data_IF_868615205292
#
_entry.id   IF_868615205292
#
_cell.length_a   1.000
_cell.length_b   1.000
_cell.length_c   1.000
_cell.angle_alpha   90.00
_cell.angle_beta   90.00
_cell.angle_gamma   90.00
#
_symmetry.space_group_name_H-M   'P 1'
#
loop_
_entity.id
_entity.type
_entity.pdbx_description
1 polymer ?
#
# COMPACT_ATOMS: atom_id res chain seq x y z
N UNK A 1 -84.80 -56.51 20.28
CA UNK A 1 -86.05 -57.29 19.22
C UNK A 1 -85.41 -57.49 18.28
N UNK A 2 -85.90 -58.59 17.71
CA UNK A 2 -86.33 -59.18 16.54
C UNK A 2 -85.33 -59.53 15.28
N UNK A 3 -85.09 -60.28 14.67
CA UNK A 3 -85.81 -61.79 14.19
C UNK A 3 -84.95 -61.25 12.78
N UNK A 4 -84.52 -62.17 11.78
CA UNK A 4 -85.09 -63.67 11.29
C UNK A 4 -83.93 -63.94 10.04
N UNK A 5 -83.60 -64.81 10.09
CA UNK A 5 -82.75 -66.02 8.88
C UNK A 5 -84.03 -65.91 7.99
N UNK A 6 -83.16 -67.10 7.22
CA UNK A 6 -82.77 -67.47 5.84
C UNK A 6 -83.64 -67.55 4.13
N UNK A 7 -83.33 -67.83 3.91
CA UNK A 7 -82.48 -69.25 3.34
C UNK A 7 -81.45 -69.68 1.68
N UNK A 8 -81.15 -70.07 1.65
CA UNK A 8 -80.92 -71.20 1.00
C UNK A 8 -80.57 -71.07 -0.42
N UNK A 9 -80.07 -72.76 -1.45
CA UNK A 9 -80.01 -73.04 -2.17
C UNK A 9 -79.15 -72.72 -3.38
N UNK A 10 -78.36 -73.31 -3.78
CA UNK A 10 -77.78 -74.53 -4.59
C UNK A 10 -76.99 -74.33 -5.97
N UNK A 11 -75.51 -74.81 -5.96
CA UNK A 11 -75.61 -75.78 -6.90
C UNK A 11 -75.53 -75.38 -8.51
N UNK A 12 -73.97 -74.88 -8.84
CA UNK A 12 -73.93 -75.90 -9.72
C UNK A 12 -72.29 -75.91 -10.70
N UNK A 13 -71.31 -77.15 -10.30
CA UNK A 13 -70.47 -77.20 -10.91
C UNK A 13 -70.28 -76.81 -12.41
N UNK A 14 -69.35 -76.19 -12.89
CA UNK A 14 -67.80 -76.22 -14.19
C UNK A 14 -66.66 -76.09 -14.47
N UNK A 15 -65.93 -76.95 -14.47
CA UNK A 15 -64.91 -77.03 -14.77
C UNK A 15 -64.84 -76.35 -15.80
N UNK A 16 -63.39 -75.84 -15.79
CA UNK A 16 -62.67 -75.05 -16.58
C UNK A 16 -60.94 -74.64 -16.34
N UNK A 17 -60.37 -76.05 -17.20
CA UNK A 17 -59.43 -76.15 -17.45
C UNK A 17 -58.70 -74.46 -18.12
N UNK A 18 -57.88 -73.49 -17.30
CA UNK A 18 -57.15 -72.64 -18.37
C UNK A 18 -55.80 -73.07 -17.70
N UNK A 19 -55.24 -73.16 -19.34
CA UNK A 19 -53.68 -73.01 -18.85
C UNK A 19 -53.31 -71.40 -18.21
N UNK A 20 -53.03 -71.44 -16.95
CA UNK A 20 -51.74 -70.62 -16.38
C UNK A 20 -50.46 -70.44 -17.10
N UNK A 21 -50.50 -70.40 -18.47
CA UNK A 21 -48.94 -69.22 -18.92
C UNK A 21 -48.33 -68.66 -17.43
N UNK A 22 -47.28 -68.83 -16.78
CA UNK A 22 -46.41 -68.13 -16.30
C UNK A 22 -46.46 -66.90 -16.68
N UNK A 23 -47.02 -65.98 -16.33
CA UNK A 23 -46.31 -64.13 -16.81
C UNK A 23 -44.55 -64.40 -16.27
N UNK A 24 -43.95 -64.17 -17.23
CA UNK A 24 -42.57 -63.72 -17.05
C UNK A 24 -42.52 -62.27 -16.39
N UNK A 25 -42.28 -62.21 -15.60
CA UNK A 25 -41.76 -60.89 -14.32
C UNK A 25 -40.48 -59.91 -15.39
N UNK A 26 -40.98 -59.32 -15.91
CA UNK A 26 -39.89 -58.60 -17.06
C UNK A 26 -39.16 -58.36 -15.91
N UNK A 27 -37.41 -59.04 -15.97
CA UNK A 27 -36.65 -58.68 -15.13
C UNK A 27 -35.77 -57.91 -15.89
N UNK A 28 -36.42 -56.53 -15.14
CA UNK A 28 -35.26 -55.28 -15.51
C UNK A 28 -34.01 -55.31 -15.16
N UNK A 29 -33.11 -55.42 -16.41
CA UNK A 29 -31.97 -55.95 -16.06
C UNK A 29 -31.60 -54.34 -15.45
N UNK A 30 -30.85 -54.83 -13.93
CA UNK A 30 -30.70 -53.51 -13.29
C UNK A 30 -28.99 -52.66 -13.96
N UNK A 31 -29.12 -51.68 -14.38
CA UNK A 31 -27.75 -50.97 -14.88
C UNK A 31 -26.58 -51.27 -14.31
N UNK A 32 -25.63 -52.02 -15.33
CA UNK A 32 -24.23 -51.91 -14.57
C UNK A 32 -23.71 -50.76 -13.88
N UNK A 33 -23.70 -50.75 -13.02
CA UNK A 33 -23.20 -49.04 -12.43
C UNK A 33 -21.85 -49.41 -11.83
N UNK A 34 -20.81 -48.98 -12.64
CA UNK A 34 -19.31 -49.01 -11.91
C UNK A 34 -18.88 -48.47 -10.77
N UNK A 35 -19.09 -48.95 -9.65
CA UNK A 35 -18.44 -47.66 -8.33
C UNK A 35 -17.42 -48.02 -8.38
N UNK A 36 -16.46 -46.69 -8.21
CA UNK A 36 -14.71 -46.06 -8.09
C UNK A 36 -15.06 -46.05 -6.03
N UNK A 37 -14.45 -46.51 -5.75
CA UNK A 37 -13.95 -46.41 -4.28
C UNK A 37 -13.56 -44.62 -4.26
N UNK A 38 -13.94 -43.73 -3.78
CA UNK A 38 -13.46 -42.50 -3.27
C UNK A 38 -12.65 -42.54 -2.56
N UNK A 39 -11.23 -42.67 -3.12
CA UNK A 39 -10.09 -42.73 -2.37
C UNK A 39 -10.14 -41.16 -1.34
N UNK A 40 -10.85 -40.97 0.06
CA UNK A 40 -10.35 -39.97 0.64
C UNK A 40 -9.08 -39.66 1.06
N UNK A 41 -8.11 -38.77 0.34
CA UNK A 41 -7.03 -38.57 0.17
C UNK A 41 -6.72 -37.14 1.79
N UNK A 42 -6.22 -37.83 2.60
CA UNK A 42 -5.54 -37.22 3.92
C UNK A 42 -5.06 -36.29 4.25
N UNK A 43 -4.40 -35.71 2.77
CA UNK A 43 -4.22 -34.41 3.09
C UNK A 43 -4.73 -32.92 2.25
N UNK A 44 -5.21 -32.27 3.30
CA UNK A 44 -5.52 -31.16 2.90
C UNK A 44 -4.81 -30.25 2.83
N UNK A 45 -4.35 -30.78 0.98
CA UNK A 45 -3.13 -29.74 0.38
C UNK A 45 -4.00 -28.30 -0.33
N UNK A 46 -3.48 -27.19 0.30
CA UNK A 46 -3.94 -26.28 -0.33
C UNK A 46 -3.16 -26.04 -1.56
N UNK A 47 -3.92 -25.64 -3.06
CA UNK A 47 -2.76 -25.17 -4.29
C UNK A 47 -3.50 -23.87 -4.02
N UNK A 48 -2.40 -23.07 -4.14
CA UNK A 48 -2.59 -21.63 -4.62
C UNK A 48 -1.34 -20.99 -5.83
N UNK A 49 -1.78 -19.83 -6.31
CA UNK A 49 -1.00 -19.16 -7.13
C UNK A 49 -1.05 -18.04 -6.26
N UNK A 50 0.30 -17.62 -6.31
CA UNK A 50 0.88 -16.55 -5.47
C UNK A 50 1.61 -15.76 -6.53
N UNK A 51 2.08 -14.61 -6.24
CA UNK A 51 3.45 -13.52 -6.30
C UNK A 51 4.29 -13.38 -5.96
N UNK A 52 5.37 -13.53 -6.61
CA UNK A 52 6.27 -13.12 -5.51
C UNK A 52 6.62 -11.53 -5.39
N UNK A 53 6.50 -11.35 -4.20
CA UNK A 53 7.08 -9.28 -4.10
C UNK A 53 8.19 -9.28 -3.19
N UNK A 54 8.56 -7.98 -3.13
CA UNK A 54 9.72 -7.63 -2.14
C UNK A 54 8.44 -7.50 -1.10
N UNK A 55 9.62 -7.75 0.41
CA UNK A 55 8.80 -7.58 1.71
C UNK A 55 8.62 -6.10 1.78
N UNK A 56 9.18 -5.06 1.48
CA UNK A 56 8.81 -3.86 1.41
C UNK A 56 9.08 -3.21 0.04
N UNK A 57 7.49 -2.56 -0.75
CA UNK A 57 7.34 -1.43 -1.83
C UNK A 57 6.97 -0.35 -1.23
N UNK A 58 8.11 0.60 -2.12
CA UNK A 58 7.55 1.91 -1.45
C UNK A 58 7.25 2.83 -2.94
N UNK A 59 5.97 3.23 -2.99
CA UNK A 59 5.99 4.45 -4.29
C UNK A 59 7.15 5.62 -3.91
N UNK A 60 7.46 5.54 -4.82
CA UNK A 60 8.33 6.99 -4.70
C UNK A 60 7.86 8.01 -5.37
N UNK A 61 7.78 9.13 -4.69
CA UNK A 61 6.86 10.75 -5.21
C UNK A 61 7.59 11.85 -5.29
N UNK A 62 7.22 12.79 -5.42
CA UNK A 62 8.31 14.17 -5.44
C UNK A 62 7.10 14.57 -4.11
N UNK A 63 7.92 15.43 -3.44
CA UNK A 63 7.18 16.28 -2.50
C UNK A 63 6.93 17.87 -2.61
N UNK A 64 7.00 18.06 -4.00
CA UNK A 64 6.77 19.63 -4.53
C UNK A 64 6.41 18.86 -6.40
N UNK A 65 5.56 20.05 -6.23
CA UNK A 65 4.79 19.67 -7.83
C UNK A 65 5.54 20.61 -8.52
N UNK A 66 5.83 19.87 -10.16
CA UNK A 66 6.47 20.30 -11.27
C UNK A 66 6.37 19.51 -11.90
N UNK A 67 7.37 19.51 -13.48
CA UNK A 67 7.27 19.33 -14.74
C UNK A 67 9.13 18.39 -14.50
N UNK A 68 9.19 17.31 -14.68
CA UNK A 68 9.93 16.07 -14.77
C UNK A 68 10.74 16.86 -16.15
N UNK A 69 12.01 17.34 -15.50
CA UNK A 69 13.37 17.54 -16.81
C UNK A 69 14.06 16.48 -17.25
N UNK A 70 14.35 15.20 -16.10
CA UNK A 70 15.24 14.41 -16.29
C UNK A 70 14.50 13.23 -15.72
N UNK A 71 14.96 11.94 -15.98
CA UNK A 71 14.49 10.63 -15.80
C UNK A 71 15.96 9.98 -15.92
N UNK A 72 16.65 9.20 -14.91
CA UNK A 72 18.22 8.84 -14.50
C UNK A 72 17.93 7.27 -14.03
N UNK A 73 16.76 6.84 -14.34
CA UNK A 73 16.45 5.24 -14.04
C UNK A 73 15.72 4.60 -14.47
N UNK A 74 15.18 3.47 -14.96
CA UNK A 74 14.95 2.56 -15.97
C UNK A 74 14.05 1.34 -14.57
N UNK A 75 12.95 0.92 -15.14
CA UNK A 75 11.94 -0.17 -14.88
C UNK A 75 13.01 -1.52 -14.71
N UNK A 76 13.30 -2.22 -13.98
CA UNK A 76 14.18 -3.45 -13.22
C UNK A 76 15.57 -2.95 -12.92
N UNK A 77 16.08 -1.76 -13.08
CA UNK A 77 17.60 -1.09 -12.41
C UNK A 77 17.87 -1.31 -11.26
N UNK A 78 18.71 -1.79 -10.98
CA UNK A 78 19.48 -1.75 -9.18
C UNK A 78 19.17 -0.37 -9.16
N UNK A 79 19.16 0.15 -7.83
CA UNK A 79 19.64 1.67 -7.23
C UNK A 79 20.16 1.67 -6.11
N UNK A 80 21.16 2.30 -5.69
CA UNK A 80 21.76 2.55 -4.19
C UNK A 80 20.87 3.76 -3.08
N UNK A 81 21.19 3.71 -2.43
CA UNK A 81 20.20 4.43 -1.17
C UNK A 81 20.84 5.73 -1.78
N UNK A 82 20.52 7.13 -2.04
CA UNK A 82 21.08 8.12 -2.11
C UNK A 82 21.22 8.65 -4.11
N UNK A 83 21.10 7.47 -4.75
CA UNK A 83 20.90 7.96 -6.30
C UNK A 83 19.98 9.14 -6.79
N UNK A 84 20.17 9.35 -7.71
CA UNK A 84 19.10 10.43 -8.18
C UNK A 84 18.19 9.35 -9.02
N UNK A 85 16.89 9.61 -8.77
CA UNK A 85 16.07 8.94 -10.17
C UNK A 85 15.69 9.70 -11.12
N UNK A 86 15.00 10.69 -10.38
CA UNK A 86 14.70 12.07 -11.02
C UNK A 86 15.01 13.76 -10.92
N UNK A 87 14.83 14.10 -11.78
CA UNK A 87 14.86 15.75 -11.85
C UNK A 87 13.75 16.51 -12.16
N UNK A 88 13.11 17.85 -11.37
CA UNK A 88 11.72 18.53 -11.93
C UNK A 88 12.71 19.70 -12.65
N UNK A 89 12.09 20.18 -13.09
CA UNK A 89 12.59 21.87 -13.68
C UNK A 89 12.36 23.00 -12.35
N UNK A 90 13.72 23.27 -11.92
CA UNK A 90 14.00 23.98 -10.83
C UNK A 90 13.88 25.61 -10.69
N UNK A 91 13.87 26.07 -12.04
CA UNK A 91 13.75 27.08 -11.91
C UNK A 91 13.21 28.03 -11.06
N UNK A 92 11.73 28.24 -10.52
CA UNK A 92 10.77 28.79 -10.16
C UNK A 92 11.06 28.38 -8.91
N UNK A 93 11.63 27.05 -8.57
CA UNK A 93 12.12 26.94 -7.08
C UNK A 93 13.32 27.57 -6.69
N UNK A 94 14.47 27.99 -7.66
CA UNK A 94 15.38 28.64 -7.33
C UNK A 94 15.21 29.87 -7.26
N UNK A 95 14.25 30.57 -8.17
CA UNK A 95 13.75 32.45 -8.30
C UNK A 95 13.32 32.42 -6.49
N UNK A 96 12.13 31.50 -6.07
CA UNK A 96 11.67 31.45 -4.60
C UNK A 96 12.43 31.61 -3.92
N UNK A 97 13.82 30.47 -4.27
CA UNK A 97 14.98 30.73 -2.93
C UNK A 97 15.43 32.24 -2.89
N UNK A 98 16.29 32.26 -4.13
CA UNK A 98 16.50 33.73 -4.17
C UNK A 98 15.58 34.78 -3.59
N UNK A 99 14.44 35.52 -3.76
CA UNK A 99 13.42 36.12 -3.38
C UNK A 99 13.47 35.98 -1.38
N UNK A 100 13.53 35.11 -1.02
CA UNK A 100 13.59 34.50 0.25
C UNK A 100 15.28 35.23 0.76
N UNK A 101 16.23 34.53 0.00
CA UNK A 101 17.33 35.09 0.31
C UNK A 101 17.62 36.43 0.34
N UNK A 102 16.84 37.43 -0.47
CA UNK A 102 17.03 39.15 -0.14
C UNK A 102 16.32 39.17 0.29
N UNK A 103 15.14 38.71 1.00
CA UNK A 103 13.80 39.53 1.87
C UNK A 103 14.85 38.81 3.07
N UNK A 104 15.91 37.96 3.53
CA UNK A 104 16.56 37.45 4.69
C UNK A 104 17.55 38.64 4.83
N UNK A 105 17.99 39.15 3.78
CA UNK A 105 19.13 40.01 4.06
C UNK A 105 18.95 41.52 3.92
N UNK A 106 17.62 41.91 3.48
CA UNK A 106 16.76 42.86 3.78
C UNK A 106 16.69 43.13 5.57
N UNK A 107 16.27 42.04 5.97
CA UNK A 107 15.65 41.33 7.86
C UNK A 107 17.46 42.24 8.41
N UNK A 108 18.06 41.22 8.07
CA UNK A 108 19.77 41.33 8.54
C UNK A 108 20.04 42.87 8.80
N UNK A 109 20.02 43.56 7.50
CA UNK A 109 20.55 44.56 7.65
C UNK A 109 19.53 46.12 8.93
N UNK A 110 17.86 45.66 8.50
CA UNK A 110 17.33 45.99 9.09
C UNK A 110 17.76 45.82 10.87
N UNK A 111 17.94 44.36 11.33
CA UNK A 111 19.02 44.13 12.72
C UNK A 111 19.71 44.91 13.24
N UNK A 112 20.78 45.01 12.12
CA UNK A 112 22.02 45.71 12.47
C UNK A 112 21.95 47.38 12.68
N UNK A 113 20.83 48.00 12.03
CA UNK A 113 20.30 49.54 12.24
C UNK A 113 19.88 49.18 13.43
N UNK A 114 18.37 48.64 14.15
CA UNK A 114 18.01 48.61 15.23
C UNK A 114 18.70 48.57 16.17
N UNK A 115 19.91 46.97 16.24
CA UNK A 115 21.29 47.19 17.15
C UNK A 115 21.87 48.82 17.40
N UNK A 116 22.45 48.97 16.42
CA UNK A 116 23.27 50.74 16.51
C UNK A 116 22.19 51.68 17.09
N UNK A 117 21.18 51.78 17.28
CA UNK A 117 21.01 53.04 17.22
C UNK A 117 20.30 52.48 19.11
N UNK A 118 19.85 51.28 19.91
CA UNK A 118 19.75 51.07 20.50
C UNK A 118 20.58 50.98 21.48
N UNK A 119 22.02 50.94 20.73
CA UNK A 119 23.75 51.20 21.53
C UNK A 119 23.76 52.61 21.11
N UNK A 120 23.24 53.69 20.50
CA UNK A 120 23.28 54.95 20.69
C UNK A 120 22.78 55.57 21.65
N UNK A 121 21.37 55.12 21.71
CA UNK A 121 20.50 55.54 23.05
C UNK A 121 21.16 54.81 24.45
N UNK A 122 21.69 53.88 24.49
CA UNK A 122 22.40 53.35 25.88
C UNK A 122 23.01 54.12 25.78
N UNK A 123 24.10 54.95 25.00
CA UNK A 123 24.84 55.91 25.53
C UNK A 123 24.67 57.16 26.00
N UNK A 124 23.37 57.40 25.75
CA UNK A 124 22.76 58.75 25.87
C UNK A 124 21.93 58.72 26.83
N UNK A 125 21.76 58.06 27.34
CA UNK A 125 20.72 57.52 28.66
C UNK A 125 21.75 57.70 30.13
N UNK A 126 22.69 57.20 30.02
CA UNK A 126 23.81 57.60 30.78
C UNK A 126 23.97 58.86 31.20
N UNK A 127 24.18 59.71 30.10
CA UNK A 127 24.13 61.42 30.28
C UNK A 127 22.71 62.14 30.27
N UNK A 128 22.13 60.99 31.12
CA UNK A 128 21.04 61.53 30.78
C UNK A 128 20.18 62.45 30.11
N UNK A 129 19.75 62.37 28.27
CA UNK A 129 19.77 62.96 27.08
C UNK A 129 18.60 62.28 26.83
N UNK A 130 18.03 61.45 26.94
CA UNK A 130 17.12 60.45 27.01
C UNK A 130 16.10 60.03 27.75
N UNK A 131 15.19 59.64 27.98
CA UNK A 131 14.08 58.68 28.80
C UNK A 131 14.05 57.84 29.08
N UNK A 132 13.86 56.83 30.15
CA UNK A 132 13.85 55.43 30.04
C UNK A 132 12.65 54.81 29.49
N UNK A 133 11.54 55.38 28.59
CA UNK A 133 10.21 54.95 27.93
C UNK A 133 10.63 55.36 26.32
N UNK A 134 11.81 56.40 26.04
CA UNK A 134 12.90 56.07 24.73
C UNK A 134 13.42 55.24 24.45
N UNK A 135 13.88 54.53 25.18
CA UNK A 135 15.62 53.27 25.66
C UNK A 135 14.18 52.42 25.52
N UNK A 136 13.48 52.05 25.69
CA UNK A 136 12.26 51.02 26.11
C UNK A 136 11.75 50.66 24.61
N UNK A 137 11.16 52.04 23.87
CA UNK A 137 10.84 51.73 22.64
C UNK A 137 11.90 51.09 21.87
N UNK A 138 13.27 51.23 22.04
CA UNK A 138 14.44 50.98 20.82
C UNK A 138 14.38 49.48 21.18
N UNK A 139 14.43 49.28 22.66
CA UNK A 139 14.70 47.71 22.85
C UNK A 139 13.38 46.65 22.29
N UNK A 140 12.21 47.51 21.90
CA UNK A 140 11.11 46.72 21.61
C UNK A 140 11.37 46.74 19.72
N UNK A 141 11.91 48.43 19.69
CA UNK A 141 12.43 48.09 18.19
C UNK A 141 13.34 47.33 17.44
N UNK A 142 13.99 46.78 18.31
CA UNK A 142 15.48 45.55 18.20
C UNK A 142 14.96 44.35 18.11
N UNK A 143 13.97 43.80 19.43
CA UNK A 143 13.17 42.36 19.31
C UNK A 143 12.37 42.11 18.12
N UNK A 144 11.97 43.31 17.98
CA UNK A 144 10.93 43.01 16.70
C UNK A 144 12.00 43.34 15.05
N UNK A 145 12.82 43.70 15.21
CA UNK A 145 14.02 43.30 14.01
C UNK A 145 14.51 42.29 13.88
N UNK A 146 15.06 41.57 14.96
CA UNK A 146 15.42 40.18 15.67
C UNK A 146 14.08 38.50 15.04
N UNK A 147 13.18 39.49 15.71
CA UNK A 147 12.06 39.11 15.13
C UNK A 147 11.69 38.32 13.22
N UNK A 148 11.92 39.26 12.57
CA UNK A 148 11.77 39.55 11.59
C UNK A 148 12.49 38.69 10.65
N UNK A 149 14.04 38.99 11.23
CA UNK A 149 15.36 38.50 10.89
C UNK A 149 14.73 36.91 10.83
N UNK A 150 14.43 36.42 12.11
CA UNK A 150 14.26 34.85 12.59
C UNK A 150 13.42 34.25 11.71
N UNK A 151 12.32 35.09 11.20
CA UNK A 151 11.12 34.83 10.09
C UNK A 151 11.78 34.69 8.82
N UNK A 152 12.14 35.62 8.36
CA UNK A 152 12.60 35.61 6.94
C UNK A 152 13.69 34.30 6.75
N UNK A 153 14.82 34.00 7.86
CA UNK A 153 15.76 33.05 8.10
C UNK A 153 14.59 31.73 7.68
N UNK A 154 13.56 31.56 8.55
CA UNK A 154 12.92 30.10 8.31
C UNK A 154 12.03 29.69 6.95
N UNK A 155 11.68 31.39 6.22
CA UNK A 155 11.12 31.29 5.00
C UNK A 155 12.46 31.13 3.97
N UNK A 156 13.13 31.66 4.01
CA UNK A 156 14.50 30.76 3.29
C UNK A 156 15.04 29.56 3.10
N UNK A 157 15.19 28.80 4.85
CA UNK A 157 15.10 27.16 4.82
C UNK A 157 13.90 26.35 3.96
N UNK A 158 12.65 27.02 4.32
CA UNK A 158 11.48 26.65 3.52
C UNK A 158 11.93 26.15 1.92
N UNK A 159 12.68 27.39 0.88
CA UNK A 159 12.29 27.57 -0.22
C UNK A 159 14.04 26.92 -0.46
N UNK A 160 14.68 26.07 0.70
CA UNK A 160 15.80 25.60 -0.01
C UNK A 160 15.60 24.22 -0.05
N UNK A 161 14.39 23.88 1.09
CA UNK A 161 14.32 22.66 1.77
C UNK A 161 13.12 22.18 0.14
N UNK A 162 12.18 23.00 -0.49
CA UNK A 162 11.65 22.89 -1.35
C UNK A 162 12.29 22.80 -2.99
N UNK A 163 13.52 23.16 -2.86
CA UNK A 163 14.60 23.30 -4.10
C UNK A 163 15.20 21.87 -3.77
N UNK A 164 15.55 21.16 -2.87
CA UNK A 164 15.83 19.86 -2.50
C UNK A 164 15.03 18.97 -3.04
N UNK A 165 13.82 19.19 -2.55
CA UNK A 165 12.46 17.84 -3.03
C UNK A 165 12.66 17.91 -4.50
N UNK A 166 13.07 18.94 -5.56
CA UNK A 166 13.08 18.69 -7.00
C UNK A 166 13.95 17.72 -7.44
N UNK A 167 14.86 16.95 -6.65
CA UNK A 167 15.40 15.83 -7.02
C UNK A 167 15.35 15.13 -6.24
N UNK A 168 14.34 13.84 -6.89
CA UNK A 168 13.82 12.68 -6.09
C UNK A 168 15.19 11.81 -6.47
N UNK A 169 15.18 11.25 -4.87
CA UNK A 169 16.01 10.69 -4.43
C UNK A 169 16.05 9.17 -3.94
N UNK A 170 16.62 8.15 -4.28
CA UNK A 170 16.62 6.59 -3.36
C UNK A 170 16.61 7.08 -2.36
N UNK A 171 15.29 6.21 -1.19
CA UNK A 171 15.58 6.22 0.44
C UNK A 171 17.04 5.04 0.57
N UNK A 172 16.60 4.16 0.09
CA UNK A 172 16.59 2.67 0.34
C UNK A 172 17.85 2.27 -1.18
N UNK A 173 18.37 1.65 -0.99
CA UNK A 173 18.71 0.57 -1.83
C UNK A 173 17.93 -0.60 -2.50
N UNK A 174 17.76 -0.37 -3.88
CA UNK A 174 16.45 -1.62 -3.85
C UNK A 174 16.84 -2.05 -5.58
N UNK A 175 15.55 -2.38 -6.16
CA UNK A 175 15.02 -2.59 -7.73
C UNK A 175 13.84 -1.87 -7.83
N UNK A 176 13.53 -0.65 -8.49
CA UNK A 176 12.61 -0.29 -9.57
C UNK A 176 12.17 -1.15 -10.44
N UNK A 177 10.94 -1.66 -9.36
CA UNK A 177 9.99 -2.61 -10.17
C UNK A 177 9.00 -2.16 -11.30
N UNK A 178 8.47 -0.78 -11.20
CA UNK A 178 8.14 0.05 -12.10
C UNK A 178 8.63 1.61 -12.11
N UNK A 179 8.71 1.90 -13.44
CA UNK A 179 8.75 3.24 -13.26
C UNK A 179 7.69 3.89 -14.73
N UNK A 180 6.86 4.97 -13.48
CA UNK A 180 6.12 5.81 -14.56
C UNK A 180 6.03 7.16 -14.95
N UNK A 181 7.14 7.71 -13.93
CA UNK A 181 7.09 9.05 -14.39
C UNK A 181 8.35 9.39 -15.81
N UNK A 182 7.68 10.14 -16.41
CA UNK A 182 8.78 10.28 -18.00
C UNK A 182 8.99 11.89 -18.00
N UNK A 183 9.98 12.15 -18.87
CA UNK A 183 10.26 13.67 -19.08
C UNK A 183 9.30 14.64 -19.74
N UNK A 184 8.92 15.56 -19.56
CA UNK A 184 7.84 16.46 -19.74
C UNK A 184 6.99 16.27 -19.02
N UNK A 185 6.36 15.02 -18.68
CA UNK A 185 5.46 14.92 -17.54
C UNK A 185 5.01 15.68 -16.47
N UNK A 186 4.12 16.47 -15.97
CA UNK A 186 3.90 17.38 -14.97
C UNK A 186 3.48 16.77 -13.90
N UNK A 187 3.66 16.53 -12.49
CA UNK A 187 3.71 15.77 -11.38
C UNK A 187 3.04 16.76 -10.31
N UNK A 188 2.31 16.01 -9.55
CA UNK A 188 1.91 16.59 -8.07
C UNK A 188 2.58 16.22 -7.01
N UNK A 189 2.14 16.84 -5.66
CA UNK A 189 2.80 16.32 -4.14
C UNK A 189 2.05 14.83 -4.25
N UNK A 190 2.97 14.04 -3.85
CA UNK A 190 2.44 12.59 -3.46
C UNK A 190 2.15 11.87 -4.72
N UNK A 191 2.55 12.13 -6.10
CA UNK A 191 2.36 11.72 -6.93
C UNK A 191 3.22 10.26 -7.67
N UNK A 192 2.75 9.38 -7.26
CA UNK A 192 3.70 8.13 -7.57
C UNK A 192 4.59 8.35 -8.66
N UNK A 193 5.67 7.98 -9.25
CA UNK A 193 6.24 7.75 -10.27
C UNK A 193 7.27 6.96 -10.47
N UNK A 194 7.69 6.20 -9.12
CA UNK A 194 8.28 4.89 -9.36
C UNK A 194 7.46 4.08 -8.16
N UNK A 195 8.29 2.74 -8.17
CA UNK A 195 7.75 1.48 -7.23
C UNK A 195 9.59 1.09 -6.92
N UNK A 196 9.58 1.42 -5.56
CA UNK A 196 11.01 1.00 -5.26
C UNK A 196 10.37 -0.39 -4.40
N UNK A 197 11.39 -1.61 -4.64
CA UNK A 197 10.99 -2.52 -4.22
C UNK A 197 12.62 -2.60 -3.26
N UNK A 198 12.34 -2.58 -2.00
CA UNK A 198 13.78 -2.70 -1.24
C UNK A 198 14.81 -4.07 -1.54
N UNK A 199 16.18 -4.14 -1.50
CA UNK A 199 16.48 -5.29 -1.41
C UNK A 199 16.65 -6.14 -0.18
N UNK A 200 16.54 -7.54 -0.23
CA UNK A 200 16.10 -8.26 1.00
C UNK A 200 15.54 -8.66 0.66
N UNK A 201 14.66 -9.23 1.64
CA UNK A 201 13.82 -10.40 1.85
C UNK A 201 12.28 -10.73 0.97
N UNK A 202 12.21 -11.58 0.48
CA UNK A 202 11.04 -11.73 -0.91
C UNK A 202 9.83 -12.33 -0.52
N UNK A 203 8.92 -12.44 -0.83
CA UNK A 203 7.79 -13.18 -0.06
C UNK A 203 6.66 -13.33 -0.85
N UNK A 204 5.66 -14.24 -0.44
CA UNK A 204 4.93 -15.36 -2.06
C UNK A 204 3.33 -14.64 -1.10
N UNK A 205 2.79 -13.83 -1.99
CA UNK A 205 1.22 -13.27 -1.59
C UNK A 205 0.76 -14.10 -2.79
N UNK A 206 -0.57 -14.68 -1.70
CA UNK A 206 -1.79 -15.24 -2.16
C UNK A 206 -2.79 -14.96 -1.53
N UNK A 207 -4.05 -15.56 -2.31
CA UNK A 207 -5.12 -15.20 -2.54
C UNK A 207 -5.79 -16.46 -1.75
N UNK A 208 -6.18 -16.99 -0.32
CA UNK A 208 -7.03 -17.85 -0.05
C UNK A 208 -8.31 -17.79 0.10
N UNK A 209 -9.40 -18.96 -0.17
CA UNK A 209 -10.82 -18.57 0.01
C UNK A 209 -11.16 -18.59 1.42
N UNK A 210 -10.87 -19.08 2.34
CA UNK A 210 -10.84 -18.90 3.60
C UNK A 210 -9.67 -18.59 4.50
N UNK A 211 -9.33 -17.31 5.01
CA UNK A 211 -8.19 -16.68 5.72
C UNK A 211 -8.50 -17.29 6.93
N UNK A 212 -9.06 -17.80 7.81
CA UNK A 212 -8.93 -18.49 9.26
C UNK A 212 -7.93 -20.24 8.89
N UNK A 213 -7.99 -20.61 7.87
CA UNK A 213 -7.15 -21.91 7.58
C UNK A 213 -5.86 -21.74 6.58
N UNK A 214 -5.11 -20.78 6.57
CA UNK A 214 -4.07 -19.98 6.15
C UNK A 214 -3.10 -21.46 6.88
N UNK A 215 -1.95 -21.90 5.75
CA UNK A 215 -1.24 -22.64 6.49
C UNK A 215 -0.43 -22.51 7.30
N UNK A 216 0.28 -22.13 8.35
CA UNK A 216 1.59 -21.78 9.00
C UNK A 216 2.66 -21.82 8.64
N UNK A 217 2.82 -23.50 7.19
CA UNK A 217 4.15 -23.29 6.31
C UNK A 217 3.46 -23.84 4.84
N UNK A 218 4.55 -23.74 3.91
CA UNK A 218 4.25 -24.12 2.85
C UNK A 218 5.24 -24.57 2.10
N UNK A 219 5.25 -24.36 0.28
CA UNK A 219 6.38 -24.42 -0.17
C UNK A 219 5.91 -23.98 -1.55
N UNK A 220 6.82 -23.15 -1.92
CA UNK A 220 7.14 -22.45 -3.22
C UNK A 220 7.65 -23.25 -4.42
N UNK A 221 6.74 -23.91 -4.87
CA UNK A 221 7.66 -24.64 -6.51
C UNK A 221 7.15 -23.90 -7.34
N UNK A 222 8.92 -23.27 -7.95
CA UNK A 222 9.20 -22.39 -8.89
C UNK A 222 10.55 -23.11 -9.72
N UNK A 223 9.52 -23.35 -10.73
CA UNK A 223 10.31 -24.56 -11.91
C UNK A 223 10.78 -25.67 -11.55
N UNK A 224 12.64 -25.73 -11.00
CA UNK A 224 13.03 -26.52 -10.57
C UNK A 224 13.17 -26.88 -8.73
N UNK A 225 13.30 -26.25 -8.43
CA UNK A 225 13.15 -25.47 -7.00
C UNK A 225 12.18 -25.92 -6.29
N UNK A 226 12.14 -26.15 -4.76
CA UNK A 226 10.93 -26.25 -3.89
C UNK A 226 11.58 -25.30 -2.60
N UNK A 227 11.05 -23.98 -2.41
CA UNK A 227 11.30 -23.13 -1.34
C UNK A 227 10.41 -22.93 -0.09
N UNK A 228 11.15 -23.20 0.51
CA UNK A 228 9.96 -23.58 2.10
C UNK A 228 9.40 -22.07 2.13
N UNK A 229 8.13 -21.64 2.45
CA UNK A 229 7.41 -20.38 3.00
C UNK A 229 7.14 -20.69 4.52
N UNK A 230 6.95 -19.55 4.95
CA UNK A 230 6.39 -19.28 6.42
C UNK A 230 5.56 -18.28 6.58
N UNK A 231 4.14 -18.34 6.97
CA UNK A 231 3.48 -17.46 7.14
C UNK A 231 3.63 -16.26 8.00
N UNK A 232 3.91 -15.02 7.24
CA UNK A 232 3.92 -13.84 7.70
C UNK A 232 3.02 -13.15 8.36
N UNK A 233 1.45 -12.83 7.39
CA UNK A 233 0.84 -12.05 7.79
C UNK A 233 -0.62 -12.60 7.03
N UNK A 234 -1.88 -12.66 7.59
CA UNK A 234 -2.79 -13.00 6.88
C UNK A 234 -4.07 -11.51 7.21
N UNK A 235 -4.59 -11.07 5.78
CA UNK A 235 -5.30 -9.87 6.20
C UNK A 235 -6.70 -10.16 6.66
N UNK A 236 -6.99 -8.94 7.58
CA UNK A 236 -8.22 -9.19 9.24
C UNK A 236 -8.90 -9.35 8.06
N UNK A 237 -9.51 -9.06 6.85
CA UNK A 237 -10.33 -8.97 6.18
C UNK A 237 -10.84 -9.54 4.77
N UNK A 238 -11.72 -9.97 4.16
CA UNK A 238 -11.58 -10.68 2.99
C UNK A 238 -11.38 -9.24 2.16
N UNK A 239 -11.02 -9.66 0.93
CA UNK A 239 -11.35 -8.47 -0.41
C UNK A 239 -12.41 -8.93 -0.87
N UNK A 240 -13.33 -7.24 -0.74
CA UNK A 240 -14.55 -7.44 -1.32
C UNK A 240 -15.02 -7.57 -2.64
N UNK A 241 -13.92 -7.51 -3.64
CA UNK A 241 -14.38 -7.67 -5.11
C UNK A 241 -13.78 -9.06 -5.06
N UNK A 242 -12.90 -9.88 -4.74
CA UNK A 242 -12.32 -11.23 -4.93
C UNK A 242 -13.11 -12.29 -3.97
N UNK A 243 -13.30 -11.86 -2.69
CA UNK A 243 -13.67 -12.47 -1.88
C UNK A 243 -13.10 -13.80 -1.15
N UNK A 244 -11.56 -12.88 -1.29
CA UNK A 244 -10.52 -13.72 -0.56
C UNK A 244 -9.53 -13.22 -0.23
N UNK A 245 -9.08 -13.88 1.19
CA UNK A 245 -8.17 -13.70 1.75
C UNK A 245 -6.63 -13.12 1.38
N UNK A 246 -6.06 -11.97 1.52
CA UNK A 246 -4.57 -12.16 1.51
C UNK A 246 -3.82 -12.75 2.39
N UNK A 247 -2.80 -13.60 1.94
CA UNK A 247 -1.79 -14.33 2.84
C UNK A 247 -0.49 -13.76 2.12
N UNK A 248 0.20 -13.46 3.03
CA UNK A 248 1.66 -13.28 2.75
C UNK A 248 2.76 -14.30 3.48
N UNK A 249 3.56 -14.90 2.84
CA UNK A 249 4.41 -15.94 3.26
C UNK A 249 5.85 -14.87 2.79
N UNK A 250 7.28 -15.32 4.18
CA UNK A 250 7.97 -15.16 3.78
C UNK A 250 8.98 -16.25 3.06
N UNK A 251 9.37 -16.07 2.63
CA UNK A 251 10.53 -17.52 1.47
C UNK A 251 11.70 -17.62 2.50
N UNK A 252 11.63 -18.52 2.88
CA UNK A 252 13.00 -18.98 3.76
C UNK A 252 14.07 -19.49 2.71
N UNK A 253 15.27 -18.97 2.96
CA UNK A 253 16.51 -19.39 1.64
C UNK A 253 17.36 -19.87 2.59
#
# INVERSE_FOLDING_TARGET
MRKVLPPLILALLLVGCGDTTPTETPTTDAPWVRTVAVKTDDHDEIRASGTIRGHYETPVSFQVSGRILKREVDAGQKVASGALLFELDKRDLEATMQVAKAELQTAQVALVIAQNELDRQRQLIERNFVSRQTLEAFELALQNAESRRDSAKAVLSQAQNGLSYAELRADKSGVLAEVTGEPGMVVGVGQPVALLVKDGDLEVEVFLSDGNQAPESGVLKLQEQDLPLRLREVAGAADPESRSWKARYRIEA
#
